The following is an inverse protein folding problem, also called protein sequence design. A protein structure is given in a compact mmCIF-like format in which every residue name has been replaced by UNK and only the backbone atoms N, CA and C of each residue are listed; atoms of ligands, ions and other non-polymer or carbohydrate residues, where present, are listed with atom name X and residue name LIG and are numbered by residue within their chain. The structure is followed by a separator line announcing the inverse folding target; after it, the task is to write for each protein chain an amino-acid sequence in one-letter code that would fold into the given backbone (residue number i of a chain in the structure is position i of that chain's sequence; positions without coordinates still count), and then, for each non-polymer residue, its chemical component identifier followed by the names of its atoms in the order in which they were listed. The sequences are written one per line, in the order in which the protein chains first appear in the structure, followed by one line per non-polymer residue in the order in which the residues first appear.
data_IF_048448727547
#
_entry.id   IF_048448727547
#
_cell.length_a   1.000
_cell.length_b   1.000
_cell.length_c   1.000
_cell.angle_alpha   90.00
_cell.angle_beta   90.00
_cell.angle_gamma   90.00
#
_symmetry.space_group_name_H-M   'P 1'
#
loop_
_entity.id
_entity.type
_entity.pdbx_description
1 polymer ?
#
# COMPACT_ATOMS: atom_id res chain seq x y z
N UNK A 1 -3.32 14.34 -1.23
CA UNK A 1 -2.16 13.78 -0.93
C UNK A 1 -1.64 14.64 -1.82
N UNK A 2 -2.07 14.77 -3.35
CA UNK A 2 -1.66 15.28 -4.81
C UNK A 2 -0.84 16.82 -4.05
N UNK A 3 -1.57 17.88 -3.12
CA UNK A 3 -1.00 18.89 -3.15
C UNK A 3 -0.06 18.97 -2.08
N UNK A 4 0.32 18.29 -1.31
CA UNK A 4 0.96 17.64 -0.19
C UNK A 4 2.50 17.67 -0.89
N UNK A 5 2.52 16.59 -2.06
CA UNK A 5 3.65 15.84 -2.87
C UNK A 5 3.90 17.09 -3.32
N UNK A 6 3.36 17.77 -4.30
CA UNK A 6 3.64 18.75 -5.08
C UNK A 6 4.30 19.67 -4.38
N UNK A 7 3.91 20.48 -3.24
CA UNK A 7 4.62 21.47 -2.08
C UNK A 7 5.80 20.60 -1.56
N UNK A 8 6.06 19.84 -1.37
CA UNK A 8 7.03 18.46 -0.82
C UNK A 8 8.05 18.60 -2.30
N UNK A 9 8.21 18.83 -3.02
CA UNK A 9 8.55 18.65 -4.32
C UNK A 9 9.41 20.12 -4.81
N UNK A 10 8.70 20.88 -4.34
CA UNK A 10 8.93 22.44 -4.63
C UNK A 10 9.92 22.83 -3.05
N UNK A 11 10.04 22.35 -1.79
CA UNK A 11 10.65 22.53 -1.26
C UNK A 11 11.84 21.89 -1.15
N UNK A 12 11.59 20.56 -1.47
CA UNK A 12 13.36 19.71 -1.02
C UNK A 12 13.56 19.89 -2.54
N UNK A 13 13.33 20.36 -3.96
CA UNK A 13 13.79 20.69 -4.68
C UNK A 13 13.94 18.95 -5.41
N UNK A 14 13.30 18.27 -4.61
CA UNK A 14 13.01 16.85 -6.00
C UNK A 14 12.23 16.72 -7.04
N UNK A 15 12.64 15.64 -7.89
CA UNK A 15 11.56 15.69 -8.84
C UNK A 15 9.94 14.92 -8.21
N UNK A 16 8.84 15.00 -9.07
CA UNK A 16 7.31 15.22 -8.44
C UNK A 16 7.13 13.52 -9.15
N UNK A 17 7.58 13.24 -9.65
CA UNK A 17 7.14 12.06 -9.86
C UNK A 17 8.21 10.95 -9.15
N UNK A 18 8.85 10.54 -8.97
CA UNK A 18 9.56 9.70 -7.98
C UNK A 18 8.40 9.49 -6.46
N UNK A 19 8.30 11.00 -6.01
CA UNK A 19 7.51 11.36 -4.68
C UNK A 19 6.29 11.03 -5.38
N UNK A 20 5.73 11.42 -6.20
CA UNK A 20 4.19 10.49 -6.69
C UNK A 20 4.04 9.41 -6.74
N UNK A 21 4.97 8.47 -7.53
CA UNK A 21 5.07 7.13 -7.62
C UNK A 21 5.27 6.64 -6.60
N UNK A 22 5.93 6.51 -5.37
CA UNK A 22 6.55 5.75 -4.63
C UNK A 22 5.16 6.11 -3.04
N UNK A 23 4.76 7.24 -3.36
CA UNK A 23 3.48 7.64 -2.00
C UNK A 23 2.39 6.63 -2.80
N UNK A 24 2.00 6.71 -4.28
CA UNK A 24 0.78 5.91 -4.32
C UNK A 24 0.99 4.34 -4.38
N UNK A 25 2.32 3.70 -4.38
CA UNK A 25 2.64 2.09 -4.78
C UNK A 25 2.79 1.77 -3.80
N UNK A 26 3.42 2.43 -2.42
CA UNK A 26 3.15 2.24 -1.04
C UNK A 26 1.98 2.56 -0.05
N UNK A 27 1.07 3.62 -0.53
CA UNK A 27 -0.33 3.56 0.04
C UNK A 27 -0.94 2.50 -0.57
N UNK A 28 -1.40 2.17 -1.54
CA UNK A 28 -2.31 1.25 -2.32
C UNK A 28 -2.16 -0.14 -2.10
N UNK A 29 -0.58 -0.73 -1.98
CA UNK A 29 -0.30 -1.72 -1.50
C UNK A 29 -0.36 -2.18 -0.27
N UNK A 30 0.39 -1.34 0.53
CA UNK A 30 0.47 -1.11 1.96
C UNK A 30 -1.00 -1.17 2.60
N UNK A 31 -2.14 -0.76 2.03
CA UNK A 31 -3.79 -0.77 2.96
C UNK A 31 -3.71 -1.89 2.89
N UNK A 32 -3.09 -3.03 1.94
CA UNK A 32 -3.60 -4.49 1.93
C UNK A 32 -3.36 -5.67 2.88
N UNK A 33 -2.41 -4.64 3.76
CA UNK A 33 -1.89 -5.46 4.83
C UNK A 33 -2.89 -5.33 6.51
N UNK A 34 -4.30 -4.77 6.11
CA UNK A 34 -5.36 -4.22 7.31
C UNK A 34 -6.92 -4.76 6.36
N UNK A 35 -8.17 -4.74 7.45
CA UNK A 35 -8.69 -5.10 6.79
C UNK A 35 -9.78 -4.04 6.66
N UNK A 36 -9.25 -2.78 6.55
CA UNK A 36 -9.95 -1.49 6.56
C UNK A 36 -9.20 -0.69 5.50
N UNK A 37 -8.14 -1.33 5.26
CA UNK A 37 -7.39 -0.26 4.03
C UNK A 37 -7.51 -0.31 2.79
N UNK A 38 -9.21 -1.24 2.33
CA UNK A 38 -9.65 -0.76 0.89
C UNK A 38 -11.07 -1.76 1.24
N UNK A 39 -12.25 -1.14 0.61
CA UNK A 39 -13.45 -1.67 0.43
C UNK A 39 -13.41 -3.05 0.25
N UNK A 40 -12.74 -3.60 -0.60
CA UNK A 40 -13.01 -4.81 -0.97
C UNK A 40 -12.85 -5.67 0.15
N UNK A 41 -11.39 -5.23 1.26
CA UNK A 41 -10.57 -6.50 2.34
C UNK A 41 -12.20 -6.27 3.25
N UNK A 42 -12.65 -4.81 3.62
CA UNK A 42 -13.84 -5.35 4.71
C UNK A 42 -14.91 -5.68 4.13
N UNK A 43 -15.33 -5.88 2.54
CA UNK A 43 -16.47 -6.40 2.07
C UNK A 43 -16.07 -7.89 1.95
N UNK A 44 -14.70 -8.03 2.19
CA UNK A 44 -14.27 -9.99 2.07
C UNK A 44 -14.64 -10.00 3.36
N UNK A 45 -13.89 -9.55 4.42
CA UNK A 45 -14.43 -10.00 5.95
C UNK A 45 -15.93 -10.06 6.67
N UNK A 46 -16.66 -9.04 6.06
CA UNK A 46 -18.47 -9.12 6.61
C UNK A 46 -18.57 -10.78 5.46
N UNK A 47 -18.43 -10.61 4.32
CA UNK A 47 -19.07 -11.93 3.49
C UNK A 47 -18.52 -13.00 4.21
N UNK A 48 -16.97 -13.75 4.95
CA UNK A 48 -16.59 -14.66 5.60
C UNK A 48 -17.53 -14.47 7.00
N UNK A 49 -17.31 -13.57 7.54
CA UNK A 49 -18.52 -13.38 8.72
C UNK A 49 -19.98 -14.10 8.34
N UNK A 50 -20.35 -13.61 7.65
CA UNK A 50 -22.07 -14.16 6.90
C UNK A 50 -21.71 -15.08 7.15
N UNK A 51 -20.71 -15.85 6.36
CA UNK A 51 -21.19 -17.39 6.06
C UNK A 51 -20.75 -18.12 7.31
N UNK A 52 -20.60 -17.86 8.13
CA UNK A 52 -20.22 -18.46 9.60
C UNK A 52 -18.78 -18.45 9.60
N UNK A 53 -17.63 -17.68 9.10
CA UNK A 53 -15.86 -18.12 9.23
C UNK A 53 -15.77 -16.61 9.35
N UNK A 54 -16.25 -16.57 10.86
CA UNK A 54 -15.46 -15.07 11.65
C UNK A 54 -13.64 -14.72 11.65
N UNK A 55 -12.96 -13.67 10.61
CA UNK A 55 -11.93 -13.50 10.45
C UNK A 55 -11.52 -11.92 11.09
N UNK A 56 -10.95 -12.67 12.74
CA UNK A 56 -10.18 -11.47 13.41
C UNK A 56 -9.58 -10.37 12.85
N UNK A 57 -9.50 -9.48 13.02
CA UNK A 57 -7.76 -8.75 12.95
C UNK A 57 -6.63 -9.39 13.15
N UNK A 58 -6.14 -9.81 13.83
CA UNK A 58 -4.65 -10.63 13.90
C UNK A 58 -4.69 -11.62 13.27
N UNK A 59 -5.87 -12.21 13.14
CA UNK A 59 -6.10 -13.34 11.92
C UNK A 59 -5.57 -12.74 10.36
N UNK A 60 -6.42 -12.10 10.33
CA UNK A 60 -6.21 -11.31 8.74
C UNK A 60 -4.76 -10.12 8.59
N UNK A 61 -4.19 -9.77 9.77
CA UNK A 61 -3.13 -8.66 9.70
C UNK A 61 -2.04 -10.35 9.49
N UNK A 62 -2.38 -11.42 10.14
CA UNK A 62 -0.95 -12.16 10.53
C UNK A 62 -0.82 -12.92 8.77
N UNK A 63 -1.86 -13.13 8.29
CA UNK A 63 -1.87 -14.21 6.72
C UNK A 63 -1.47 -12.45 5.70
N UNK A 64 -2.36 -11.50 5.52
CA UNK A 64 -2.15 -10.64 4.91
C UNK A 64 -0.45 -9.43 4.85
N UNK A 65 -0.03 -9.18 6.00
CA UNK A 65 1.23 -8.62 6.15
C UNK A 65 2.45 -9.57 5.43
N UNK A 66 2.45 -10.56 5.16
CA UNK A 66 3.75 -11.49 4.24
C UNK A 66 3.76 -11.00 3.29
N UNK A 67 1.72 -11.02 2.60
CA UNK A 67 1.65 -10.82 1.08
C UNK A 67 2.36 -9.63 0.72
N UNK A 68 1.59 -8.65 1.76
CA UNK A 68 1.46 -6.69 1.29
C UNK A 68 3.51 -6.85 1.26
N UNK A 69 4.18 -7.01 2.23
CA UNK A 69 5.40 -6.96 2.24
C UNK A 69 6.13 -7.39 1.17
N UNK A 70 6.00 -8.51 0.54
CA UNK A 70 6.29 -8.94 -0.35
C UNK A 70 6.25 -8.35 -1.28
N UNK A 71 5.00 -7.94 -2.32
CA UNK A 71 4.71 -6.93 -2.93
C UNK A 71 5.13 -5.48 -3.37
N UNK A 72 4.91 -4.75 -1.76
CA UNK A 72 5.88 -3.14 -1.42
C UNK A 72 7.50 -3.34 -1.73
N UNK A 73 7.72 -4.60 -1.12
CA UNK A 73 9.79 -4.81 -1.40
C UNK A 73 9.57 -4.74 -3.21
N UNK A 74 8.60 -5.47 -3.80
CA UNK A 74 8.77 -5.84 -5.51
C UNK A 74 8.92 -4.01 -5.84
N UNK A 75 7.80 -3.49 -5.52
CA UNK A 75 7.57 -1.94 -5.67
C UNK A 75 8.51 -1.29 -5.57
N UNK A 76 9.01 -0.84 -4.56
CA UNK A 76 10.26 -0.74 -4.05
C UNK A 76 11.44 -0.65 -4.95
N UNK A 77 12.10 -2.12 -5.05
CA UNK A 77 13.02 -2.59 -6.21
C UNK A 77 12.95 -2.03 -7.51
N UNK A 78 11.53 -2.10 -8.32
CA UNK A 78 10.95 -1.61 -9.62
C UNK A 78 11.81 0.14 -9.04
N UNK A 79 11.00 0.87 -8.23
CA UNK A 79 11.00 2.08 -7.91
C UNK A 79 12.68 2.24 -8.01
N UNK A 80 13.48 2.03 -7.21
CA UNK A 80 15.04 2.27 -7.26
C UNK A 80 15.41 1.69 -9.03
N UNK A 81 15.10 0.45 -9.66
CA UNK A 81 15.52 0.69 -10.92
C UNK A 81 15.29 1.55 -11.71
N UNK A 82 14.19 1.97 -11.73
CA UNK A 82 13.75 2.67 -12.59
C UNK A 82 14.30 4.28 -12.25
N UNK A 83 14.48 4.83 -11.22
CA UNK A 83 15.11 6.22 -10.53
C UNK A 83 16.40 6.52 -10.21
N UNK A 84 17.19 5.09 -10.32
CA UNK A 84 18.14 4.96 -9.35
C UNK A 84 19.32 5.03 -10.26
N UNK A 85 18.74 3.84 -11.40
CA UNK A 85 20.02 2.71 -12.30
C UNK A 85 19.53 3.32 -13.13
N UNK A 86 18.42 3.46 -13.94
CA UNK A 86 18.59 3.39 -15.64
C UNK A 86 17.81 5.77 -15.44
#
# INVERSE_FOLDING_TARGET
MAPLIKDLSMITGLELNPIAWSLSLGTDIGGNGTPIGASANVIGVAVAEKNKYPISWGIYCKVAYPSMIISVATCYAILLLRYVVL
#
